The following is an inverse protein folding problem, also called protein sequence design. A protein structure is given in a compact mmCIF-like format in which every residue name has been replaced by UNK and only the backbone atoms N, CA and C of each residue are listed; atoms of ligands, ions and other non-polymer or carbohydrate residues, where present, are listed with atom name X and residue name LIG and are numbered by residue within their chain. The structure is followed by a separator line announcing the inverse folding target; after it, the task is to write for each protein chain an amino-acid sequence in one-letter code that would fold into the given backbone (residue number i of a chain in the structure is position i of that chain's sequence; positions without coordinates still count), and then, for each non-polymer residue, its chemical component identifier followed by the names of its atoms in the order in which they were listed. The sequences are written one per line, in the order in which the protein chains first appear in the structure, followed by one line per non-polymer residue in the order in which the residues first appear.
data_IF_746585478813
#
_entry.id   IF_746585478813
#
_cell.length_a   1.000
_cell.length_b   1.000
_cell.length_c   1.000
_cell.angle_alpha   90.00
_cell.angle_beta   90.00
_cell.angle_gamma   90.00
#
_symmetry.space_group_name_H-M   'P 1'
#
loop_
_entity.id
_entity.type
_entity.pdbx_description
1 polymer ?
#
# COMPACT_ATOMS: atom_id res chain seq x y z
N UNK A 1 -3.57 3.67 2.89
CA UNK A 1 -4.89 3.56 2.81
C UNK A 1 -5.89 5.06 2.49
N UNK A 2 -5.83 5.76 3.72
CA UNK A 2 -6.47 6.95 3.41
C UNK A 2 -5.83 8.20 2.60
N UNK A 3 -4.76 8.06 2.32
CA UNK A 3 -4.39 9.18 1.03
C UNK A 3 -5.21 8.86 -0.15
N UNK A 4 -5.17 7.65 -0.66
CA UNK A 4 -5.34 7.17 -1.77
C UNK A 4 -7.00 6.75 -2.27
N UNK A 5 -7.67 6.17 -0.91
CA UNK A 5 -9.24 6.66 -0.46
C UNK A 5 -9.83 8.14 -0.72
N UNK A 6 -8.91 8.88 -0.12
CA UNK A 6 -9.35 10.51 -0.03
C UNK A 6 -9.46 10.74 -1.46
N UNK A 7 -8.21 10.83 -2.14
CA UNK A 7 -8.02 11.11 -3.84
C UNK A 7 -9.03 10.18 -4.53
N UNK A 8 -9.74 9.15 -4.08
CA UNK A 8 -10.59 8.22 -4.95
C UNK A 8 -12.18 8.87 -4.54
N UNK A 9 -12.52 9.38 -3.12
CA UNK A 9 -13.48 10.42 -2.45
C UNK A 9 -13.87 11.52 -3.31
N UNK A 10 -12.68 12.20 -2.98
CA UNK A 10 -12.85 13.59 -4.41
C UNK A 10 -13.05 13.27 -5.75
N UNK A 11 -12.91 12.47 -6.50
CA UNK A 11 -12.77 12.01 -7.93
C UNK A 11 -14.34 11.47 -8.20
N UNK A 12 -14.81 10.64 -6.75
CA UNK A 12 -16.04 10.09 -6.85
C UNK A 12 -16.71 11.19 -6.89
N UNK A 13 -16.79 12.05 -6.01
CA UNK A 13 -17.90 13.64 -5.73
C UNK A 13 -17.62 14.22 -6.53
N UNK A 14 -16.53 14.55 -7.52
CA UNK A 14 -16.53 15.20 -8.66
C UNK A 14 -17.61 14.67 -10.19
N UNK A 15 -17.44 13.38 -9.97
CA UNK A 15 -18.16 12.78 -11.06
C UNK A 15 -19.92 12.80 -10.80
N UNK A 16 -20.37 12.88 -8.99
CA UNK A 16 -21.66 13.17 -8.83
C UNK A 16 -22.02 14.20 -9.13
N UNK A 17 -20.85 14.98 -8.90
CA UNK A 17 -21.51 16.83 -8.70
C UNK A 17 -21.86 17.08 -10.37
N UNK A 18 -20.81 16.99 -11.38
CA UNK A 18 -20.74 17.10 -13.00
C UNK A 18 -21.77 16.16 -13.79
N UNK A 19 -21.95 14.93 -13.17
CA UNK A 19 -22.80 14.28 -14.26
C UNK A 19 -22.24 13.42 -15.28
N UNK A 20 -21.02 13.11 -15.48
CA UNK A 20 -19.81 12.36 -15.67
C UNK A 20 -20.54 10.97 -16.22
N UNK A 21 -20.30 10.96 -17.79
CA UNK A 21 -20.99 9.36 -18.20
C UNK A 21 -19.60 8.38 -17.70
N UNK A 22 -20.29 6.86 -17.47
CA UNK A 22 -18.97 6.10 -16.89
C UNK A 22 -17.56 5.56 -17.08
N UNK A 23 -17.78 6.57 -18.58
CA UNK A 23 -16.45 6.69 -19.20
C UNK A 23 -15.43 7.65 -18.39
N UNK A 24 -15.96 8.52 -17.85
CA UNK A 24 -14.70 9.89 -17.29
C UNK A 24 -14.23 8.84 -16.13
N UNK A 25 -14.65 8.01 -15.10
CA UNK A 25 -13.90 7.50 -13.83
C UNK A 25 -13.02 6.70 -14.67
N UNK A 26 -13.47 5.77 -15.45
CA UNK A 26 -12.65 4.74 -16.45
C UNK A 26 -11.30 5.37 -16.88
N UNK A 27 -11.93 6.49 -17.57
CA UNK A 27 -10.62 7.56 -18.44
C UNK A 27 -9.52 7.94 -17.18
N UNK A 28 -10.24 8.41 -15.80
CA UNK A 28 -9.69 9.15 -14.91
C UNK A 28 -8.90 8.03 -14.11
N UNK A 29 -9.38 6.48 -13.90
CA UNK A 29 -8.55 5.19 -13.96
C UNK A 29 -7.29 5.25 -14.47
N UNK A 30 -7.34 5.34 -16.09
CA UNK A 30 -6.31 4.85 -16.79
C UNK A 30 -5.22 6.32 -16.83
N UNK A 31 -5.59 7.12 -16.68
CA UNK A 31 -4.98 8.78 -16.74
C UNK A 31 -4.23 8.67 -15.61
N UNK A 32 -4.43 8.28 -13.99
CA UNK A 32 -3.99 7.98 -13.30
C UNK A 32 -2.82 6.75 -13.16
N UNK A 33 -3.11 6.01 -13.36
CA UNK A 33 -2.21 4.42 -13.82
C UNK A 33 -1.15 5.18 -14.75
N UNK A 34 -1.13 6.03 -15.86
CA UNK A 34 -0.26 6.12 -17.06
C UNK A 34 0.82 7.06 -15.93
N UNK A 35 0.16 7.92 -15.48
CA UNK A 35 0.88 8.85 -14.89
C UNK A 35 2.00 8.39 -13.79
N UNK A 36 1.41 7.32 -12.66
CA UNK A 36 2.15 6.97 -12.36
C UNK A 36 3.67 6.19 -12.64
N UNK A 37 3.06 5.11 -14.12
CA UNK A 37 4.15 4.52 -14.98
C UNK A 37 5.16 5.77 -15.68
N UNK A 38 4.89 6.80 -15.44
CA UNK A 38 5.41 8.13 -16.06
C UNK A 38 6.17 8.80 -15.17
N UNK A 39 5.70 9.08 -13.85
CA UNK A 39 6.51 9.62 -12.58
C UNK A 39 7.66 8.46 -12.59
N UNK A 40 7.36 7.09 -12.64
CA UNK A 40 8.16 6.60 -12.07
C UNK A 40 9.64 6.39 -13.40
N UNK A 41 9.17 6.10 -14.57
CA UNK A 41 10.04 6.47 -16.00
C UNK A 41 11.12 8.09 -15.57
N UNK A 42 10.44 8.87 -15.20
CA UNK A 42 11.35 10.33 -14.93
C UNK A 42 12.55 9.98 -13.77
N UNK A 43 12.34 9.27 -12.83
CA UNK A 43 12.92 8.87 -11.68
C UNK A 43 14.30 8.60 -12.38
N UNK A 44 14.63 7.84 -13.22
CA UNK A 44 16.16 8.40 -13.94
C UNK A 44 16.92 9.17 -14.39
N UNK A 45 15.96 10.30 -14.36
CA UNK A 45 16.77 11.62 -14.83
C UNK A 45 17.04 12.65 -13.49
N UNK A 46 16.11 12.28 -12.22
CA UNK A 46 16.68 12.66 -10.96
C UNK A 46 18.05 12.47 -10.46
N UNK A 47 18.57 13.74 -10.10
CA UNK A 47 19.87 13.80 -9.66
C UNK A 47 20.05 12.88 -8.46
N UNK A 48 19.09 13.57 -7.04
CA UNK A 48 19.34 12.96 -5.74
C UNK A 48 18.37 11.99 -5.40
N UNK A 49 18.99 10.92 -4.61
CA UNK A 49 17.89 9.74 -4.08
C UNK A 49 17.05 10.51 -3.21
N UNK A 50 16.46 11.15 -3.02
CA UNK A 50 15.21 12.33 -2.32
C UNK A 50 14.30 12.24 -3.45
N UNK A 51 14.68 13.00 -4.72
CA UNK A 51 14.02 13.02 -5.50
C UNK A 51 13.56 11.86 -6.21
N UNK A 52 14.05 10.77 -6.56
CA UNK A 52 14.08 9.20 -7.12
C UNK A 52 13.41 8.65 -5.58
N UNK A 53 13.33 9.12 -4.91
CA UNK A 53 12.51 8.06 -3.39
C UNK A 53 11.33 8.73 -3.89
N UNK A 54 11.13 10.33 -3.84
CA UNK A 54 9.91 11.00 -3.64
C UNK A 54 8.96 10.78 -5.02
N UNK A 55 9.58 10.75 -6.05
CA UNK A 55 8.53 10.64 -7.19
C UNK A 55 8.40 9.25 -7.51
N UNK A 56 9.24 8.11 -6.87
CA UNK A 56 8.86 6.51 -7.30
C UNK A 56 7.72 6.32 -6.10
N UNK A 57 7.79 6.82 -4.59
CA UNK A 57 6.95 6.52 -3.67
C UNK A 57 5.72 7.02 -4.73
N UNK A 58 5.10 8.53 -4.93
CA UNK A 58 4.09 8.79 -5.71
C UNK A 58 3.43 8.36 -6.98
N UNK A 59 4.52 8.01 -7.51
CA UNK A 59 4.14 7.02 -9.02
C UNK A 59 4.00 5.51 -8.42
N UNK A 60 4.36 5.17 -7.76
CA UNK A 60 3.58 3.56 -6.93
C UNK A 60 2.20 4.21 -6.64
N UNK A 61 2.05 5.11 -5.67
CA UNK A 61 0.58 5.51 -5.39
C UNK A 61 -0.35 5.76 -6.50
N UNK A 62 0.07 6.59 -7.27
CA UNK A 62 -0.82 6.60 -8.41
C UNK A 62 -1.10 5.99 -9.22
N UNK A 63 0.07 4.24 -9.42
CA UNK A 63 -0.57 3.24 -10.03
C UNK A 63 -1.11 2.20 -9.36
N UNK A 64 -0.59 2.56 -8.36
CA UNK A 64 -1.87 1.54 -7.27
C UNK A 64 -3.57 1.97 -7.20
N UNK A 65 -3.44 3.57 -7.41
CA UNK A 65 -5.40 4.06 -7.40
C UNK A 65 -5.41 3.83 -8.68
N UNK A 66 -4.99 4.16 -9.59
CA UNK A 66 -5.72 3.68 -10.87
C UNK A 66 -5.62 2.84 -11.48
N UNK A 67 -4.60 1.84 -11.60
CA UNK A 67 -4.55 -0.03 -12.31
C UNK A 67 -5.06 -0.81 -11.39
N UNK A 68 -4.92 -0.67 -9.88
CA UNK A 68 -5.13 -1.67 -8.99
C UNK A 68 -5.99 -1.53 -8.42
N UNK A 69 -6.87 -0.90 -7.67
CA UNK A 69 -8.15 -0.33 -6.54
C UNK A 69 -9.21 0.01 -7.72
N UNK A 70 -9.30 0.78 -8.97
CA UNK A 70 -10.12 1.10 -9.67
C UNK A 70 -10.55 0.08 -10.47
N UNK A 71 -8.91 -0.45 -11.49
CA UNK A 71 -9.29 -1.92 -11.79
C UNK A 71 -10.10 -3.21 -11.34
N UNK A 72 -9.90 -3.26 -10.23
CA UNK A 72 -10.56 -3.96 -8.81
C UNK A 72 -12.06 -3.94 -8.96
N UNK A 73 -12.56 -2.26 -8.68
CA UNK A 73 -13.56 -1.77 -8.78
C UNK A 73 -14.35 -2.28 -9.90
N UNK A 74 -13.95 -2.00 -11.09
CA UNK A 74 -14.26 -2.05 -12.19
C UNK A 74 -14.32 -3.67 -12.36
N UNK A 75 -13.60 -4.83 -12.05
CA UNK A 75 -13.33 -6.19 -12.16
C UNK A 75 -14.78 -6.52 -11.37
N UNK A 76 -15.06 -6.10 -10.18
CA UNK A 76 -16.20 -6.56 -9.31
C UNK A 76 -17.40 -6.21 -9.54
N UNK A 77 -17.43 -4.89 -10.12
CA UNK A 77 -19.02 -4.59 -10.89
C UNK A 77 -19.45 -5.46 -12.27
N UNK A 78 -18.26 -6.15 -13.06
CA UNK A 78 -18.20 -6.75 -14.54
C UNK A 78 -18.76 -8.02 -14.08
N UNK A 79 -18.19 -8.51 -13.23
CA UNK A 79 -17.95 -10.07 -12.50
C UNK A 79 -19.54 -10.18 -11.22
N UNK A 80 -20.48 -9.43 -11.51
CA UNK A 80 -21.29 -8.85 -10.46
C UNK A 80 -21.07 -9.33 -8.90
N UNK A 81 -20.03 -8.72 -8.73
CA UNK A 81 -19.63 -9.16 -7.46
C UNK A 81 -20.30 -8.09 -6.02
N UNK A 82 -21.22 -8.65 -5.12
CA UNK A 82 -21.89 -7.90 -4.00
C UNK A 82 -21.13 -7.38 -2.95
N UNK A 83 -21.47 -6.49 -2.02
CA UNK A 83 -20.41 -6.37 -0.91
C UNK A 83 -21.22 -7.53 0.01
N UNK A 84 -20.13 -8.21 0.87
CA UNK A 84 -20.36 -9.48 1.85
C UNK A 84 -19.63 -8.83 3.42
N UNK A 85 -20.72 -8.99 4.29
CA UNK A 85 -20.13 -8.83 5.51
C UNK A 85 -19.31 -7.42 6.21
N UNK A 86 -20.30 -6.34 5.18
CA UNK A 86 -19.58 -4.73 5.26
C UNK A 86 -18.32 -4.75 4.30
N UNK A 87 -17.71 -5.55 3.55
CA UNK A 87 -16.75 -5.70 3.06
C UNK A 87 -17.11 -5.39 1.46
N UNK A 88 -16.01 -4.39 0.76
CA UNK A 88 -16.61 -3.63 -0.75
C UNK A 88 -16.02 -5.07 -1.38
N UNK A 89 -17.05 -4.86 -2.56
CA UNK A 89 -16.62 -5.96 -3.35
C UNK A 89 -15.34 -5.78 -4.11
N UNK A 90 -14.73 -5.11 -3.86
CA UNK A 90 -13.22 -4.77 -4.65
C UNK A 90 -12.08 -5.36 -3.69
N UNK A 91 -12.39 -5.25 -2.23
CA UNK A 91 -11.59 -6.08 -1.10
C UNK A 91 -11.56 -7.23 -1.15
N UNK A 92 -13.15 -7.83 -1.81
CA UNK A 92 -13.41 -9.43 -2.13
C UNK A 92 -12.62 -9.91 -2.82
N UNK A 93 -12.04 -9.35 -4.04
CA UNK A 93 -11.44 -9.75 -4.98
C UNK A 93 -10.03 -9.69 -4.61
N UNK A 94 -9.35 -8.79 -3.91
CA UNK A 94 -8.21 -8.58 -3.13
C UNK A 94 -7.59 -9.06 -2.05
N UNK A 95 -8.65 -9.77 -1.13
CA UNK A 95 -8.23 -10.79 -0.74
C UNK A 95 -7.48 -12.18 -0.80
N UNK A 96 -7.83 -12.28 -2.14
CA UNK A 96 -8.18 -13.79 -2.75
C UNK A 96 -6.58 -13.98 -3.58
N UNK A 97 -5.63 -12.85 -3.57
CA UNK A 97 -4.50 -12.15 -4.42
C UNK A 97 -3.61 -12.65 -3.60
N UNK A 98 -3.88 -13.10 -2.25
CA UNK A 98 -2.44 -13.41 -1.27
C UNK A 98 -1.13 -14.37 -1.85
N UNK A 99 -1.98 -15.61 -2.60
CA UNK A 99 -0.98 -16.42 -3.25
C UNK A 99 0.27 -16.06 -4.00
N UNK A 100 -0.10 -14.59 -5.16
CA UNK A 100 0.54 -14.13 -5.88
C UNK A 100 1.39 -13.31 -4.55
N UNK A 101 1.07 -12.26 -3.31
CA UNK A 101 2.01 -12.21 -2.27
C UNK A 101 3.37 -13.00 -2.05
N UNK A 102 3.11 -14.51 -1.32
CA UNK A 102 3.52 -15.40 -0.84
C UNK A 102 4.85 -15.54 -2.30
N UNK A 103 4.28 -15.83 -3.71
CA UNK A 103 5.13 -16.41 -4.23
C UNK A 103 5.96 -15.21 -4.70
N UNK A 104 5.64 -13.63 -4.72
CA UNK A 104 6.82 -12.68 -4.98
C UNK A 104 7.64 -12.45 -3.71
N UNK A 105 6.73 -12.65 -2.59
CA UNK A 105 7.93 -12.43 -1.35
C UNK A 105 8.96 -13.61 -1.29
N UNK A 106 8.95 -15.16 -1.75
CA UNK A 106 10.02 -16.18 -2.00
C UNK A 106 10.30 -15.74 -2.94
N UNK A 107 10.58 -15.48 -4.17
CA UNK A 107 11.15 -14.70 -5.11
C UNK A 107 12.15 -13.50 -4.63
N UNK A 108 11.47 -12.78 -4.07
CA UNK A 108 12.24 -11.27 -3.31
C UNK A 108 13.33 -11.97 -2.02
N UNK A 109 13.05 -13.34 -1.19
CA UNK A 109 14.02 -13.88 -0.29
C UNK A 109 15.05 -14.66 -1.02
N UNK A 110 14.93 -15.39 -1.93
CA UNK A 110 15.90 -15.85 -2.63
C UNK A 110 16.89 -14.95 -3.60
N UNK A 111 16.14 -14.16 -4.11
CA UNK A 111 17.09 -13.54 -5.14
C UNK A 111 18.34 -12.95 -4.48
N UNK A 112 19.45 -12.88 -4.72
CA UNK A 112 20.36 -11.89 -4.63
C UNK A 112 21.09 -10.84 -4.53
N UNK A 113 20.22 -9.83 -5.57
CA UNK A 113 20.52 -8.75 -5.59
C UNK A 113 19.49 -7.95 -5.20
N UNK A 114 18.48 -8.32 -4.28
CA UNK A 114 17.30 -7.91 -3.59
C UNK A 114 17.94 -7.08 -2.49
N UNK A 115 18.29 -5.64 -2.30
CA UNK A 115 18.76 -5.25 -1.37
C UNK A 115 17.64 -4.27 -0.48
N UNK A 116 16.75 -4.80 0.11
CA UNK A 116 16.02 -4.52 0.64
C UNK A 116 16.26 -4.65 1.93
N UNK A 117 16.04 -4.13 3.02
CA UNK A 117 17.04 -3.90 4.53
C UNK A 117 16.05 -4.64 5.39
N UNK A 118 14.90 -5.01 5.26
CA UNK A 118 13.76 -6.13 5.69
C UNK A 118 14.38 -7.89 5.27
N UNK A 119 14.62 -7.90 4.15
CA UNK A 119 15.53 -8.63 3.06
C UNK A 119 16.43 -9.26 3.78
N UNK A 120 17.03 -8.55 3.66
CA UNK A 120 18.67 -8.72 4.03
C UNK A 120 18.85 -9.05 5.84
N UNK A 121 17.80 -8.23 6.28
CA UNK A 121 17.46 -9.09 7.74
C UNK A 121 17.14 -10.01 7.93
N UNK A 122 16.29 -10.89 7.18
CA UNK A 122 16.13 -12.01 6.83
C UNK A 122 17.13 -13.29 6.64
N UNK A 123 17.96 -12.50 5.64
CA UNK A 123 18.66 -13.33 4.74
C UNK A 123 20.03 -13.71 6.23
N UNK A 124 20.21 -12.49 6.38
CA UNK A 124 21.45 -12.56 7.62
C UNK A 124 20.98 -13.40 8.55
N UNK A 125 19.84 -13.40 9.23
CA UNK A 125 19.04 -14.89 10.58
C UNK A 125 19.16 -15.88 10.13
N UNK A 126 18.18 -15.97 8.53
CA UNK A 126 18.15 -17.20 8.02
C UNK A 126 19.00 -17.77 7.51
N UNK A 127 19.79 -19.25 7.02
CA UNK A 127 20.61 -19.44 5.93
C UNK A 127 20.08 -19.75 5.22
N UNK A 128 19.98 -18.77 4.38
CA UNK A 128 18.98 -18.73 3.09
C UNK A 128 20.12 -19.07 1.65
N UNK A 129 21.19 -18.34 1.89
CA UNK A 129 22.50 -17.76 0.77
C UNK A 129 23.47 -18.73 0.57
N UNK A 130 23.87 -19.25 0.06
CA UNK A 130 25.46 -19.45 -0.67
C UNK A 130 26.18 -18.68 -0.46
N UNK A 131 25.96 -17.50 -1.29
CA UNK A 131 27.38 -16.81 -0.95
C UNK A 131 26.43 -15.41 -0.09
N UNK A 132 27.53 -14.21 0.09
CA UNK A 132 27.20 -13.03 0.42
C UNK A 132 26.16 -12.22 -0.06
N UNK A 133 26.04 -11.66 1.14
CA UNK A 133 24.56 -10.65 0.58
C UNK A 133 24.95 -9.43 -0.57
N UNK A 134 24.31 -9.06 -1.63
CA UNK A 134 24.55 -8.13 -2.56
C UNK A 134 24.82 -6.89 -2.41
N UNK A 135 26.21 -6.27 -2.22
CA UNK A 135 27.01 -4.74 -2.05
C UNK A 135 26.96 -4.15 -3.15
N UNK A 136 26.44 -2.84 -3.39
CA UNK A 136 26.87 -1.87 -4.25
C UNK A 136 25.88 -0.62 -4.02
N UNK A 137 26.60 -0.12 -5.16
CA UNK A 137 25.59 1.69 -4.72
C UNK A 137 24.56 1.31 -6.28
N UNK A 138 23.82 2.07 -5.59
CA UNK A 138 22.46 2.00 -6.20
C UNK A 138 22.24 3.28 -7.14
N UNK A 139 21.92 3.28 -8.17
CA UNK A 139 22.26 4.10 -9.04
C UNK A 139 20.73 4.97 -9.21
N UNK A 140 19.24 4.44 -9.33
CA UNK A 140 17.85 4.81 -9.33
C UNK A 140 17.06 3.99 -8.13
N UNK A 141 16.74 4.66 -7.48
CA UNK A 141 16.00 4.40 -6.40
C UNK A 141 14.38 4.33 -6.64
N UNK A 142 13.85 5.36 -7.56
CA UNK A 142 12.58 5.27 -8.04
C UNK A 142 11.44 4.10 -8.00
N UNK A 143 12.08 3.20 -9.10
CA UNK A 143 11.15 1.85 -9.43
C UNK A 143 11.01 1.00 -8.01
N UNK A 144 12.41 0.93 -7.34
CA UNK A 144 12.77 0.26 -5.98
C UNK A 144 11.33 0.81 -4.86
N UNK A 145 11.09 1.41 -4.78
CA UNK A 145 10.39 2.81 -4.04
C UNK A 145 9.15 2.52 -4.49
N UNK A 146 8.65 2.75 -5.77
CA UNK A 146 7.42 2.61 -6.39
C UNK A 146 6.89 0.72 -5.99
N UNK A 147 8.03 0.36 -6.00
CA UNK A 147 7.85 -1.21 -5.95
C UNK A 147 7.58 -1.85 -5.02
N UNK A 148 8.30 -1.31 -3.82
CA UNK A 148 7.82 -0.92 -2.30
C UNK A 148 6.80 -0.59 -1.36
N UNK A 149 6.87 0.40 -2.11
CA UNK A 149 5.14 1.41 -2.01
C UNK A 149 3.21 0.06 -2.33
N UNK A 150 4.08 -0.19 -3.53
CA UNK A 150 3.10 -0.95 -3.73
C UNK A 150 2.66 -2.40 -3.14
N UNK A 151 3.89 -3.13 -2.93
CA UNK A 151 4.21 -4.94 -2.01
C UNK A 151 3.72 -4.09 -0.89
N UNK A 152 3.99 -3.36 -0.15
CA UNK A 152 3.79 -3.04 1.48
C UNK A 152 2.04 -2.97 2.01
N UNK A 153 1.79 -1.93 0.86
CA UNK A 153 0.47 -1.56 1.00
C UNK A 153 -0.53 -2.39 0.79
N UNK A 154 -0.25 -3.22 -1.03
CA UNK A 154 -0.48 -4.53 -1.01
C UNK A 154 -1.22 -5.38 0.28
N UNK A 155 0.09 -6.04 0.76
CA UNK A 155 0.15 -6.87 1.53
C UNK A 155 -0.38 -6.27 2.98
N UNK A 156 -0.27 -5.04 3.34
CA UNK A 156 -0.82 -5.16 4.43
C UNK A 156 -2.47 -4.90 4.54
N UNK A 157 -3.29 -4.76 3.21
CA UNK A 157 -4.63 -4.72 2.72
C UNK A 157 -4.87 -6.13 3.11
N UNK A 158 -4.09 -7.04 2.32
CA UNK A 158 -4.89 -8.67 2.24
C UNK A 158 -4.51 -9.11 3.35
N UNK A 159 -3.52 -9.05 4.30
CA UNK A 159 -3.47 -9.35 5.91
C UNK A 159 -4.62 -8.46 6.42
N UNK A 160 -5.04 -7.43 6.59
CA UNK A 160 -6.33 -6.84 7.49
C UNK A 160 -7.63 -7.49 6.70
N UNK A 161 -7.84 -8.18 5.63
CA UNK A 161 -8.98 -8.03 4.89
C UNK A 161 -8.92 -9.61 5.48
N UNK A 162 -7.63 -10.85 5.87
CA UNK A 162 -8.04 -12.30 6.05
C UNK A 162 -8.25 -12.26 7.55
N UNK A 163 -7.57 -11.01 8.14
CA UNK A 163 -7.91 -11.14 10.00
C UNK A 163 -9.39 -10.85 10.05
N UNK A 164 -9.83 -9.70 9.26
CA UNK A 164 -11.47 -9.25 9.46
C UNK A 164 -12.32 -10.25 8.77
N UNK A 165 -11.62 -11.80 8.11
CA UNK A 165 -12.91 -12.36 7.78
C UNK A 165 -13.35 -13.13 8.65
N UNK A 166 -14.50 -13.31 8.85
CA UNK A 166 -15.18 -14.08 9.69
C UNK A 166 -15.17 -15.68 9.67
N UNK A 167 -14.88 -16.03 8.05
CA UNK A 167 -14.88 -17.43 7.85
C UNK A 167 -13.47 -18.08 8.84
N UNK A 168 -12.27 -17.22 8.51
CA UNK A 168 -10.90 -17.58 9.04
C UNK A 168 -10.96 -17.19 10.28
N UNK A 169 -10.85 -15.76 10.85
CA UNK A 169 -10.50 -15.05 12.15
C UNK A 169 -11.83 -14.63 13.21
N UNK A 170 -12.03 -13.48 11.85
CA UNK A 170 -13.10 -12.41 12.39
C UNK A 170 -13.11 -11.30 13.50
N UNK A 171 -13.25 -10.25 13.27
CA UNK A 171 -13.38 -8.98 13.77
C UNK A 171 -12.74 -9.16 14.89
N UNK A 172 -13.21 -9.67 16.15
CA UNK A 172 -13.36 -10.10 17.68
C UNK A 172 -11.96 -11.30 18.18
N UNK A 173 -11.53 -11.89 17.18
CA UNK A 173 -10.51 -13.36 17.04
C UNK A 173 -9.42 -12.57 17.69
N UNK A 174 -8.55 -13.55 18.62
CA UNK A 174 -7.48 -13.30 19.18
C UNK A 174 -6.22 -12.96 18.14
N UNK A 175 -5.96 -13.42 16.85
CA UNK A 175 -5.32 -12.72 15.39
C UNK A 175 -5.71 -11.06 15.12
N UNK A 176 -6.59 -10.61 15.41
CA UNK A 176 -6.70 -9.68 15.51
C UNK A 176 -6.63 -8.71 16.37
N UNK A 177 -6.57 -9.27 17.57
CA UNK A 177 -6.42 -8.62 18.76
C UNK A 177 -4.19 -8.38 18.71
N UNK A 178 -3.43 -9.77 18.31
CA UNK A 178 -2.47 -10.09 18.15
C UNK A 178 -1.92 -8.43 16.72
N UNK A 179 -2.42 -9.06 15.91
CA UNK A 179 -2.16 -8.41 14.63
C UNK A 179 -2.11 -6.51 15.14
N UNK A 180 -3.03 -6.26 16.09
CA UNK A 180 -3.42 -5.12 16.66
C UNK A 180 -2.23 -4.74 17.52
N UNK A 181 -1.50 -5.44 18.20
CA UNK A 181 -0.93 -5.62 19.24
C UNK A 181 0.73 -5.16 18.82
N UNK A 182 0.68 -5.85 17.55
CA UNK A 182 2.12 -6.13 17.00
C UNK A 182 2.27 -4.77 16.17
N UNK A 183 0.95 -4.28 15.29
CA UNK A 183 1.06 -3.12 14.49
C UNK A 183 1.20 -1.73 14.93
N UNK A 184 0.64 -1.83 16.20
CA UNK A 184 1.14 -0.44 17.07
C UNK A 184 2.30 -0.78 17.77
N UNK A 185 2.64 -1.43 18.46
CA UNK A 185 4.29 -2.14 18.85
C UNK A 185 5.48 -1.53 17.92
N UNK A 186 5.57 -2.33 16.93
CA UNK A 186 6.11 -2.38 16.13
C UNK A 186 6.20 -0.71 14.83
N UNK A 187 5.09 0.04 14.85
CA UNK A 187 4.38 1.36 14.29
C UNK A 187 5.39 2.06 15.06
N UNK A 188 4.92 2.13 16.37
CA UNK A 188 6.04 3.38 17.46
C UNK A 188 7.43 3.05 17.30
N UNK A 189 8.05 1.81 17.42
CA UNK A 189 9.23 1.31 17.26
C UNK A 189 9.78 1.89 15.55
N UNK A 190 9.55 1.31 14.59
CA UNK A 190 9.67 2.40 13.18
C UNK A 190 9.50 3.53 13.40
N UNK A 191 8.76 4.40 13.95
CA UNK A 191 8.17 6.09 14.06
C UNK A 191 9.33 6.55 14.70
N UNK A 192 9.82 5.66 15.75
CA UNK A 192 11.44 6.59 16.39
C UNK A 192 12.46 6.12 15.87
N UNK A 193 12.14 5.39 15.53
CA UNK A 193 13.65 4.81 14.59
C UNK A 193 13.96 5.53 13.29
N UNK A 194 12.39 6.49 12.55
CA UNK A 194 12.48 7.21 11.57
C UNK A 194 12.67 8.66 11.89
N UNK A 195 12.40 9.03 12.96
CA UNK A 195 13.07 10.21 13.52
C UNK A 195 14.45 10.23 13.72
N UNK A 196 15.39 9.42 13.92
CA UNK A 196 16.71 9.57 13.60
C UNK A 196 17.42 8.97 12.02
N UNK A 197 16.49 9.13 11.44
CA UNK A 197 17.23 8.68 9.83
C UNK A 197 17.56 10.55 9.17
N UNK A 198 18.71 11.16 9.01
CA UNK A 198 19.07 12.14 9.17
C UNK A 198 18.61 12.29 7.55
N UNK A 199 19.01 11.44 6.35
CA UNK A 199 19.06 10.63 5.04
C UNK A 199 17.70 11.06 4.50
N UNK A 200 17.03 12.33 3.36
CA UNK A 200 15.65 11.96 3.30
C UNK A 200 15.18 11.09 2.24
N UNK A 201 16.22 10.83 1.24
CA UNK A 201 15.99 9.79 0.11
C UNK A 201 15.70 8.31 0.98
N UNK A 202 16.49 8.23 2.14
CA UNK A 202 16.35 6.71 2.99
C UNK A 202 15.07 6.88 4.03
N UNK A 203 14.79 8.18 4.44
CA UNK A 203 13.70 8.29 5.34
C UNK A 203 12.08 8.09 4.77
N UNK A 204 12.39 8.67 3.53
CA UNK A 204 11.12 8.21 2.48
C UNK A 204 10.73 7.01 2.48
N UNK A 205 11.63 6.07 2.14
CA UNK A 205 11.98 5.07 2.11
C UNK A 205 11.13 3.93 3.53
N UNK A 206 11.82 4.36 4.12
CA UNK A 206 11.42 3.99 5.49
C UNK A 206 10.20 4.50 5.99
N UNK A 207 9.54 5.48 5.52
CA UNK A 207 8.41 5.85 6.23
C UNK A 207 7.22 5.35 5.48
N UNK A 208 7.39 4.72 4.78
CA UNK A 208 6.33 3.95 3.46
C UNK A 208 6.14 2.61 4.23
N UNK A 209 6.84 1.99 4.72
CA UNK A 209 6.22 0.63 5.82
C UNK A 209 6.01 0.80 6.69
N UNK A 210 6.28 1.70 7.31
CA UNK A 210 6.41 2.90 9.05
C UNK A 210 4.97 3.29 9.10
N UNK A 211 4.18 4.05 7.83
CA UNK A 211 2.79 4.59 7.79
C UNK A 211 2.02 3.30 7.54
N UNK A 212 2.23 2.55 6.69
CA UNK A 212 1.25 1.39 6.48
C UNK A 212 1.37 0.32 7.43
N UNK A 213 2.40 0.02 7.98
CA UNK A 213 1.69 -0.63 10.02
C UNK A 213 1.16 0.00 10.56
N UNK A 214 1.56 1.47 10.76
CA UNK A 214 1.14 2.37 11.89
C UNK A 214 -0.71 2.29 11.84
N UNK A 215 -0.51 2.84 10.44
CA UNK A 215 -2.43 2.99 10.00
C UNK A 215 -2.99 0.95 10.20
N UNK A 216 -2.23 0.08 10.21
CA UNK A 216 -3.23 -1.28 10.21
C UNK A 216 -3.70 -1.09 12.05
N UNK A 217 -3.15 -0.53 12.75
CA UNK A 217 -3.47 -0.56 14.04
C UNK A 217 -4.61 0.58 13.75
N UNK A 218 -4.60 1.74 13.05
CA UNK A 218 -5.69 2.91 13.15
C UNK A 218 -6.82 2.26 12.65
N UNK A 219 -6.52 1.39 11.67
CA UNK A 219 -8.16 0.64 10.83
C UNK A 219 -8.25 -0.50 11.71
N UNK A 220 -7.98 -1.20 12.58
CA UNK A 220 -8.65 -2.62 13.02
C UNK A 220 -9.15 -1.66 14.79
N UNK A 221 -8.91 -0.10 15.00
CA UNK A 221 -9.46 1.07 16.23
C UNK A 221 -10.77 1.17 15.47
N UNK A 222 -10.68 1.65 13.95
CA UNK A 222 -12.11 2.35 13.49
C UNK A 222 -13.02 1.13 13.22
N UNK A 223 -12.52 0.12 13.13
CA UNK A 223 -13.33 -1.92 12.50
C UNK A 223 -13.92 -1.81 14.03
N UNK A 224 -12.97 -1.40 15.24
CA UNK A 224 -14.12 -1.70 16.35
C UNK A 224 -14.91 -0.55 17.06
N UNK A 225 -15.05 0.36 15.88
CA UNK A 225 -15.96 1.70 16.21
C UNK A 225 -15.23 2.57 17.27
N UNK A 226 -14.03 2.49 17.35
CA UNK A 226 -13.23 3.17 18.70
C UNK A 226 -13.92 4.96 18.38
N UNK A 227 -13.76 4.81 16.69
CA UNK A 227 -13.54 6.44 16.46
C UNK A 227 -14.26 6.31 14.75
N UNK A 228 -14.84 7.50 14.46
CA UNK A 228 -15.30 7.46 13.33
C UNK A 228 -14.33 7.94 12.29
N UNK A 229 -14.14 6.89 11.08
CA UNK A 229 -13.21 7.54 10.12
C UNK A 229 -12.90 8.91 9.62
N UNK A 230 -12.38 9.51 9.70
CA UNK A 230 -12.10 11.29 9.54
C UNK A 230 -12.80 11.93 8.11
N UNK A 231 -12.26 10.80 6.99
CA UNK A 231 -12.22 10.90 5.54
C UNK A 231 -13.55 11.02 5.15
N UNK A 232 -14.38 9.92 5.79
CA UNK A 232 -15.60 9.50 5.43
C UNK A 232 -16.84 10.68 6.59
N UNK A 233 -16.75 11.27 7.43
CA UNK A 233 -17.56 12.06 8.22
C UNK A 233 -16.71 13.94 7.34
N UNK A 234 -15.77 13.46 6.89
CA UNK A 234 -15.47 14.97 6.02
C UNK A 234 -17.14 15.58 5.16
N UNK A 235 -17.91 15.71 5.62
CA UNK A 235 -18.61 17.09 4.79
C UNK A 235 -18.34 17.92 4.78
N UNK A 236 -17.15 17.87 4.44
CA UNK A 236 -16.57 19.90 3.66
C UNK A 236 -17.80 20.43 3.13
N UNK A 237 -18.26 21.45 3.71
CA UNK A 237 -19.38 22.38 3.18
C UNK A 237 -18.20 23.35 2.08
N UNK A 238 -17.98 22.99 0.95
CA UNK A 238 -16.81 23.29 0.16
C UNK A 238 -18.47 24.80 -1.04
N UNK A 239 -18.44 25.95 -0.43
CA UNK A 239 -18.82 26.92 -0.69
C UNK A 239 -19.25 27.16 -2.67
#
# INVERSE_FOLDING_TARGET
MGIGHALMMAINKVDERYGFEKNFIFGSAVILAIAGVILIYITRFNKTDTWQSMNGAIGGVLFWIGAVEYGLIFGSQRLGITPLHGTAPEYRLMKFTWPFILGIFLYLLFHEDVRCNFIMYLRRKLPLMKGPTSEGRIRNYGPRTAFEMILVLWTFYVLLLLVYDENIFGVHHPATYLTFILSLGCGIYLVYKLLKIKEMGKAIRYAIPTAIIFWNAVEILAKWKVFKEPWITLNLPIM
#
